data_IF_275608329460
#
_entry.id   IF_275608329460
#
_cell.length_a   1.000
_cell.length_b   1.000
_cell.length_c   1.000
_cell.angle_alpha   90.00
_cell.angle_beta   90.00
_cell.angle_gamma   90.00
#
_symmetry.space_group_name_H-M   'P 1'
#
loop_
_entity.id
_entity.type
_entity.pdbx_description
1 polymer ?
#
# COMPACT_ATOMS: atom_id res chain seq x y z
N UNK A 1 6.53 20.47 19.47
CA UNK A 1 5.58 21.55 19.33
C UNK A 1 5.24 21.62 17.71
N UNK A 2 3.72 21.59 17.24
CA UNK A 2 3.58 21.70 15.56
C UNK A 2 4.30 23.30 15.01
N UNK A 3 4.75 23.15 13.78
CA UNK A 3 4.74 24.23 13.06
C UNK A 3 3.80 25.11 12.86
N UNK A 4 3.93 26.76 12.93
CA UNK A 4 3.28 27.83 13.36
C UNK A 4 2.51 27.81 12.17
N UNK A 5 1.20 27.77 11.74
CA UNK A 5 0.36 27.85 10.62
C UNK A 5 0.62 28.94 9.40
N UNK A 6 0.95 29.95 10.18
CA UNK A 6 1.70 30.84 9.12
C UNK A 6 2.74 30.47 8.35
N UNK A 7 3.44 29.59 8.79
CA UNK A 7 4.90 29.06 7.78
C UNK A 7 4.52 27.48 7.05
N UNK A 8 3.00 27.10 7.09
CA UNK A 8 2.61 25.66 6.47
C UNK A 8 2.36 26.20 4.89
N UNK A 9 2.43 27.03 4.32
CA UNK A 9 2.12 27.15 3.32
C UNK A 9 3.79 27.22 2.41
N UNK A 10 4.61 27.75 2.74
CA UNK A 10 6.47 27.56 2.55
C UNK A 10 6.44 26.74 2.86
N UNK A 11 6.99 26.01 3.96
CA UNK A 11 6.91 24.53 3.91
C UNK A 11 6.20 23.66 2.87
N UNK A 12 5.27 23.78 3.08
CA UNK A 12 4.37 22.81 2.04
C UNK A 12 4.99 23.19 0.75
N UNK A 13 5.11 24.32 0.03
CA UNK A 13 5.73 24.41 -1.02
C UNK A 13 7.15 23.53 -1.82
N UNK A 14 7.77 24.19 -0.12
CA UNK A 14 9.23 23.51 -0.10
C UNK A 14 9.44 22.00 -0.60
N UNK A 15 8.63 21.13 0.74
CA UNK A 15 8.25 19.75 0.03
C UNK A 15 8.24 19.68 -0.99
N UNK A 16 6.86 20.19 -1.81
CA UNK A 16 6.51 19.75 -3.43
C UNK A 16 7.99 19.99 -4.01
N UNK A 17 8.54 20.89 -3.99
CA UNK A 17 9.86 21.40 -4.80
C UNK A 17 10.94 20.33 -4.81
N UNK A 18 11.14 19.60 -3.34
CA UNK A 18 11.74 18.83 -3.04
C UNK A 18 11.66 17.45 -3.65
N UNK A 19 10.50 16.94 -3.20
CA UNK A 19 9.95 15.82 -3.75
C UNK A 19 9.95 15.50 -4.91
N UNK A 20 9.34 16.28 -6.26
CA UNK A 20 9.23 16.42 -7.54
C UNK A 20 10.74 16.66 -7.92
N UNK A 21 11.85 17.68 -7.27
CA UNK A 21 13.48 17.01 -7.87
C UNK A 21 13.88 15.47 -7.51
N UNK A 22 13.52 15.17 -6.03
CA UNK A 22 14.43 13.56 -5.54
C UNK A 22 13.88 12.42 -6.40
N UNK A 23 12.13 12.84 -6.99
CA UNK A 23 11.69 11.57 -7.57
C UNK A 23 12.14 11.62 -9.23
N UNK A 24 12.93 13.09 -9.50
CA UNK A 24 13.40 12.66 -11.02
C UNK A 24 14.66 12.12 -10.75
N UNK A 25 15.33 12.53 -9.86
CA UNK A 25 17.13 12.04 -9.54
C UNK A 25 17.30 11.14 -9.37
N UNK A 26 16.15 9.74 -8.40
CA UNK A 26 15.86 8.91 -7.69
C UNK A 26 16.16 7.62 -9.17
N UNK A 27 17.15 6.91 -8.70
CA UNK A 27 17.26 5.87 -10.02
C UNK A 27 15.94 4.60 -9.65
N UNK A 28 15.23 4.44 -10.27
CA UNK A 28 14.25 3.81 -10.81
C UNK A 28 14.18 2.18 -10.32
N UNK A 29 15.83 1.54 -10.33
CA UNK A 29 16.31 0.39 -10.08
C UNK A 29 17.32 0.32 -8.68
N UNK A 30 17.26 1.35 -8.03
CA UNK A 30 17.47 1.81 -6.73
C UNK A 30 16.53 1.16 -5.44
N UNK A 31 15.70 0.19 -5.46
CA UNK A 31 14.79 0.18 -4.38
C UNK A 31 14.90 0.80 -3.77
N UNK A 32 16.30 0.39 -2.56
CA UNK A 32 16.54 0.92 -0.82
C UNK A 32 15.96 2.36 -1.33
N UNK A 33 16.75 3.20 -2.45
CA UNK A 33 16.24 4.77 -2.32
C UNK A 33 15.27 5.23 -2.33
N UNK A 34 14.26 4.43 -3.38
CA UNK A 34 12.88 4.83 -3.42
C UNK A 34 12.23 3.79 -1.78
N UNK A 35 12.22 3.33 -1.35
CA UNK A 35 11.54 3.14 -0.08
C UNK A 35 12.11 4.53 1.03
N UNK A 36 13.42 4.74 0.95
CA UNK A 36 13.97 5.69 1.70
C UNK A 36 13.45 7.16 1.34
N UNK A 37 13.15 8.03 -0.36
CA UNK A 37 12.47 8.75 -0.62
C UNK A 37 10.97 8.30 0.07
N UNK A 38 10.43 7.62 -0.15
CA UNK A 38 8.78 7.33 0.67
C UNK A 38 8.53 7.21 1.97
N UNK A 39 9.53 7.05 2.62
CA UNK A 39 9.28 7.18 4.28
C UNK A 39 9.52 8.75 4.17
N UNK A 40 10.87 9.37 3.91
CA UNK A 40 11.11 10.81 3.83
C UNK A 40 10.01 11.79 3.71
N UNK A 41 9.28 11.31 2.40
CA UNK A 41 7.93 11.87 1.84
C UNK A 41 6.83 11.69 3.20
N UNK A 42 6.68 10.75 4.14
CA UNK A 42 5.90 10.50 4.88
C UNK A 42 6.48 11.39 6.27
N UNK A 43 7.35 11.75 6.47
CA UNK A 43 8.17 12.33 7.35
C UNK A 43 7.92 13.60 7.42
N UNK A 44 8.02 14.45 6.18
CA UNK A 44 7.76 15.82 5.80
C UNK A 44 6.58 16.15 6.22
N UNK A 45 5.55 15.41 5.44
CA UNK A 45 4.17 15.57 5.86
C UNK A 45 3.39 16.16 7.39
N UNK A 46 3.92 14.81 7.79
CA UNK A 46 3.75 14.54 9.46
C UNK A 46 4.72 15.72 9.99
N UNK A 47 5.76 16.24 9.66
CA UNK A 47 6.09 17.13 10.75
C UNK A 47 5.81 18.69 10.43
N UNK A 48 5.34 18.97 9.15
CA UNK A 48 4.70 20.17 8.61
C UNK A 48 3.46 20.25 9.23
N UNK A 49 2.89 18.91 9.18
CA UNK A 49 1.04 19.47 9.74
C UNK A 49 -0.02 19.93 9.29
N UNK A 50 0.06 19.97 7.98
CA UNK A 50 -0.76 20.98 7.05
C UNK A 50 -1.93 21.11 6.90
N UNK A 51 -2.78 19.86 7.55
CA UNK A 51 -4.48 19.55 7.96
C UNK A 51 -4.70 20.01 9.32
N UNK A 52 -5.74 20.00 9.73
CA UNK A 52 -6.61 19.80 11.12
C UNK A 52 -6.92 18.41 11.21
N UNK A 53 -6.89 17.70 10.39
CA UNK A 53 -6.99 16.58 10.26
C UNK A 53 -6.54 15.79 9.62
N UNK A 54 -6.71 14.13 9.57
CA UNK A 54 -6.04 13.46 8.36
C UNK A 54 -4.28 13.59 8.14
N UNK A 55 -3.36 14.44 8.68
CA UNK A 55 -2.07 14.30 8.35
C UNK A 55 -1.57 13.16 8.30
N UNK A 56 -1.76 11.85 9.11
CA UNK A 56 -0.99 10.45 9.46
C UNK A 56 -1.31 10.02 8.18
N UNK A 57 -3.29 10.04 7.85
CA UNK A 57 -3.68 9.53 6.66
C UNK A 57 -2.89 9.89 5.21
N UNK A 58 -2.80 10.96 5.34
CA UNK A 58 -2.26 11.43 3.90
C UNK A 58 -0.71 11.64 3.80
N UNK A 59 0.00 11.29 4.76
CA UNK A 59 1.44 11.30 4.52
C UNK A 59 1.63 9.50 3.89
N UNK A 60 0.66 8.70 4.76
CA UNK A 60 0.94 7.36 4.18
C UNK A 60 0.51 7.00 2.62
N UNK A 61 -1.06 8.06 2.47
CA UNK A 61 -1.22 8.07 1.11
C UNK A 61 -0.63 7.77 0.55
N UNK A 62 0.56 9.73 0.51
CA UNK A 62 2.27 10.01 -0.27
C UNK A 62 3.07 8.97 -0.56
N UNK A 63 3.31 8.40 0.70
CA UNK A 63 4.05 7.25 0.72
C UNK A 63 4.08 6.06 0.40
N UNK A 64 2.82 5.28 0.03
CA UNK A 64 1.73 4.49 -0.63
C UNK A 64 1.91 4.42 -2.05
N UNK A 65 1.99 5.80 -2.41
CA UNK A 65 1.45 6.46 -3.66
C UNK A 65 2.98 5.74 -4.52
N UNK A 66 4.28 6.70 -3.64
CA UNK A 66 5.65 6.70 -4.49
C UNK A 66 6.11 5.36 -4.35
N UNK A 67 5.64 4.80 -3.55
CA UNK A 67 6.09 3.09 -3.31
C UNK A 67 5.32 2.58 -4.81
N UNK A 68 4.45 2.30 -5.18
CA UNK A 68 3.27 2.00 -6.02
C UNK A 68 3.88 2.41 -7.28
N UNK A 69 3.85 3.57 -7.82
CA UNK A 69 4.29 3.97 -8.67
C UNK A 69 5.82 3.64 -9.39
N UNK A 70 6.74 3.55 -8.12
CA UNK A 70 7.77 2.81 -8.87
C UNK A 70 8.10 1.40 -8.74
N UNK A 71 6.43 0.21 -8.64
CA UNK A 71 6.61 -0.65 -8.71
C UNK A 71 6.82 -1.48 -7.53
N UNK A 72 7.00 -0.69 -6.47
CA UNK A 72 7.39 -1.63 -5.03
C UNK A 72 5.66 -1.98 -4.27
N UNK A 73 6.56 -2.67 -3.50
CA UNK A 73 5.00 -3.62 -2.52
C UNK A 73 4.69 -2.31 -1.59
N UNK A 74 3.74 -1.79 -0.95
CA UNK A 74 3.10 -0.66 -0.37
C UNK A 74 3.48 -0.76 1.11
N UNK A 75 4.37 -0.22 1.37
CA UNK A 75 4.77 -0.86 3.26
C UNK A 75 3.15 -0.30 4.33
N UNK A 76 3.29 -1.30 5.11
CA UNK A 76 2.42 -1.17 6.16
C UNK A 76 2.66 -1.39 7.36
N UNK A 77 2.42 -0.09 8.45
CA UNK A 77 2.78 -0.25 9.96
C UNK A 77 1.26 -1.12 10.53
N UNK A 78 1.64 -2.18 11.17
CA UNK A 78 1.15 -2.88 11.89
C UNK A 78 0.10 -1.88 13.18
N UNK A 79 -0.87 -2.65 13.57
CA UNK A 79 -1.55 -2.07 15.04
C UNK A 79 -0.28 -2.15 16.09
N UNK A 80 0.13 -3.47 16.07
CA UNK A 80 0.89 -3.80 16.83
C UNK A 80 2.57 -2.93 17.06
N UNK A 81 3.02 -2.38 16.16
CA UNK A 81 4.10 -1.80 16.11
C UNK A 81 3.46 -0.09 15.71
N UNK A 82 2.49 0.46 16.32
CA UNK A 82 2.04 1.91 16.48
C UNK A 82 2.85 2.75 17.28
N UNK A 83 3.02 2.31 18.61
CA UNK A 83 3.62 2.61 19.78
C UNK A 83 5.40 2.98 19.32
N UNK A 84 5.85 2.18 18.65
CA UNK A 84 6.87 2.24 18.24
C UNK A 84 7.10 3.13 16.81
N UNK A 85 6.59 3.05 16.34
CA UNK A 85 6.21 4.23 15.10
C UNK A 85 5.73 5.55 15.55
N UNK A 86 5.45 5.72 16.75
CA UNK A 86 4.96 6.90 16.94
C UNK A 86 6.47 7.26 17.62
N UNK A 87 6.89 6.70 18.25
CA UNK A 87 7.86 7.23 19.17
C UNK A 87 9.03 6.99 17.98
N UNK A 88 9.47 6.52 17.52
CA UNK A 88 10.31 7.11 16.20
C UNK A 88 10.41 8.13 15.16
N UNK A 89 8.88 8.52 15.17
CA UNK A 89 8.99 9.62 14.49
C UNK A 89 9.09 11.29 15.54
N UNK A 90 8.64 10.87 16.98
CA UNK A 90 8.83 11.83 17.69
C UNK A 90 10.46 12.63 18.36
N UNK A 91 10.96 11.01 18.09
CA UNK A 91 12.90 11.08 18.13
C UNK A 91 12.99 11.79 16.84
N UNK A 92 12.62 11.45 15.89
CA UNK A 92 13.45 12.26 14.25
C UNK A 92 12.91 13.74 14.60
N UNK A 93 11.58 14.17 15.63
CA UNK A 93 11.44 15.72 14.95
C UNK A 93 12.16 16.27 15.92
N UNK A 94 12.20 15.58 17.40
CA UNK A 94 13.01 16.55 18.18
C UNK A 94 15.14 16.24 17.88
N UNK A 95 15.43 15.62 16.84
CA UNK A 95 16.92 15.79 16.51
C UNK A 95 16.68 16.65 15.36
N UNK A 96 15.50 17.28 14.72
CA UNK A 96 15.58 17.43 13.39
C UNK A 96 15.98 16.97 12.25
N UNK A 97 15.90 15.65 12.44
CA UNK A 97 16.78 14.32 11.41
C UNK A 97 15.15 13.32 11.33
N UNK A 98 15.34 13.11 9.99
CA UNK A 98 14.02 11.74 9.73
C UNK A 98 15.09 10.55 9.76
N UNK A 99 16.34 10.27 10.01
CA UNK A 99 16.95 8.95 10.29
C UNK A 99 16.61 7.51 10.99
N UNK A 100 16.17 8.04 12.35
CA UNK A 100 15.37 7.44 12.98
C UNK A 100 14.21 6.54 12.60
N UNK A 101 13.16 7.63 12.02
CA UNK A 101 12.05 7.79 11.57
C UNK A 101 12.49 6.24 10.11
N UNK A 102 13.21 6.65 9.36
CA UNK A 102 13.41 6.17 8.14
C UNK A 102 14.00 4.49 8.41
N UNK A 103 14.80 4.59 9.75
CA UNK A 103 15.08 3.50 9.98
C UNK A 103 14.66 2.28 10.27
N UNK A 104 13.24 3.01 11.27
CA UNK A 104 12.58 2.05 11.61
C UNK A 104 11.51 1.33 10.74
N UNK A 105 10.83 2.38 9.88
CA UNK A 105 10.01 2.17 8.54
C UNK A 105 10.88 0.93 7.55
N UNK A 106 11.91 1.33 7.15
CA UNK A 106 12.92 -0.12 6.58
C UNK A 106 12.73 -1.43 7.37
N UNK A 107 13.27 -0.95 8.34
CA UNK A 107 13.03 -2.39 9.43
C UNK A 107 11.98 -3.43 9.59
N UNK A 108 11.27 -2.57 9.93
CA UNK A 108 9.54 -2.66 10.20
C UNK A 108 9.36 -3.48 8.55
N UNK A 109 9.29 -2.77 7.43
CA UNK A 109 8.85 -2.99 5.82
C UNK A 109 9.48 -4.59 5.61
N UNK A 110 11.41 -4.63 5.92
CA UNK A 110 11.48 -6.06 5.99
C UNK A 110 11.05 -7.30 6.79
N UNK A 111 10.96 -6.71 7.84
CA UNK A 111 10.26 -7.76 8.83
C UNK A 111 9.31 -8.13 7.83
N UNK A 112 7.74 -7.14 7.55
CA UNK A 112 6.42 -7.64 7.37
C UNK A 112 6.61 -8.07 6.36
N UNK A 113 7.82 -8.38 5.29
CA UNK A 113 8.23 -8.90 4.10
C UNK A 113 8.33 -10.19 4.08
N UNK A 114 9.74 -10.62 5.15
CA UNK A 114 10.17 -11.99 4.87
C UNK A 114 8.46 -12.35 5.89
N UNK A 115 8.27 -12.37 6.64
CA UNK A 115 7.08 -13.04 7.48
C UNK A 115 6.10 -13.13 6.15
N UNK A 116 5.71 -12.42 4.84
CA UNK A 116 5.16 -12.42 3.93
C UNK A 116 5.41 -13.97 3.24
N UNK A 117 7.19 -13.80 3.06
CA UNK A 117 7.25 -15.02 2.24
C UNK A 117 7.53 -16.32 2.87
N UNK A 118 7.81 -16.41 4.48
CA UNK A 118 7.76 -17.72 5.15
C UNK A 118 6.07 -17.98 4.81
N UNK A 119 5.53 -17.41 5.76
CA UNK A 119 3.69 -17.61 5.27
C UNK A 119 3.40 -18.41 3.77
N UNK A 120 4.15 -17.92 2.84
CA UNK A 120 3.69 -18.53 1.30
C UNK A 120 4.82 -19.42 1.19
N UNK A 121 5.57 -19.94 1.81
CA UNK A 121 6.62 -20.88 1.16
C UNK A 121 5.56 -22.37 2.12
N UNK A 122 5.24 -21.60 3.92
CA UNK A 122 4.83 -22.57 4.75
C UNK A 122 3.08 -23.31 3.88
N UNK A 123 2.81 -21.97 2.84
CA UNK A 123 1.25 -22.75 2.22
C UNK A 123 2.11 -23.39 1.15
N UNK A 124 2.74 -23.14 0.22
CA UNK A 124 3.30 -24.59 -0.72
C UNK A 124 4.21 -25.32 -0.13
N UNK A 125 4.21 -25.39 0.83
CA UNK A 125 4.93 -27.04 1.28
C UNK A 125 3.86 -27.49 2.27
N UNK A 126 2.48 -26.95 2.63
CA UNK A 126 1.54 -27.87 3.05
C UNK A 126 0.76 -28.37 2.29
N UNK A 127 0.77 -27.59 0.83
CA UNK A 127 -0.37 -28.40 -0.78
C UNK A 127 0.04 -29.15 -0.97
N UNK A 128 1.73 -29.97 -0.92
CA UNK A 128 2.01 -31.14 -1.24
C UNK A 128 1.68 -31.74 -0.51
N UNK A 129 1.41 -32.04 0.46
CA UNK A 129 1.01 -32.65 1.73
C UNK A 129 -0.58 -33.12 2.06
N UNK A 130 -1.26 -32.03 1.17
CA UNK A 130 -2.78 -32.49 1.10
C UNK A 130 -3.56 -32.04 -0.35
N UNK A 131 -3.96 -33.14 -0.91
CA UNK A 131 -4.56 -32.31 -2.46
C UNK A 131 -5.68 -31.98 -2.01
N UNK A 132 -6.02 -30.50 -2.27
CA UNK A 132 -7.26 -30.33 -2.92
C UNK A 132 -8.00 -29.04 -1.77
N UNK A 133 -7.29 -28.37 -0.95
CA UNK A 133 -7.38 -27.27 -0.59
C UNK A 133 -6.48 -26.14 -0.54
N UNK A 134 -7.04 -24.81 -1.36
CA UNK A 134 -6.24 -23.78 -1.73
C UNK A 134 -5.97 -22.52 -0.57
N UNK A 135 -5.19 -22.67 0.46
CA UNK A 135 -5.63 -21.37 1.24
C UNK A 135 -5.37 -19.79 0.54
N UNK A 136 -6.17 -19.00 1.02
CA UNK A 136 -5.40 -17.47 0.36
C UNK A 136 -4.39 -16.85 1.04
N UNK A 137 -3.45 -16.81 0.14
CA UNK A 137 -2.57 -15.86 0.84
C UNK A 137 -3.03 -14.55 0.89
N UNK A 138 -3.15 -13.42 1.98
CA UNK A 138 -3.08 -12.18 1.92
C UNK A 138 -4.27 -11.31 1.19
N UNK A 139 -5.48 -11.10 1.86
CA UNK A 139 -6.46 -10.31 1.72
C UNK A 139 -7.02 -10.12 0.46
N UNK A 140 -6.42 -10.74 -1.15
CA UNK A 140 -7.12 -10.93 -1.87
C UNK A 140 -8.09 -12.19 -1.50
N UNK A 141 -9.71 -11.91 -1.09
CA UNK A 141 -10.55 -12.83 -1.74
C UNK A 141 -10.21 -13.32 -3.12
N UNK A 142 -10.53 -14.85 -2.99
CA UNK A 142 -10.03 -15.86 -4.10
C UNK A 142 -11.26 -15.55 -4.37
N UNK A 143 -11.71 -14.98 -6.38
CA UNK A 143 -12.67 -14.73 -6.76
C UNK A 143 -13.14 -16.33 -6.94
N UNK A 144 -14.03 -16.35 -7.15
CA UNK A 144 -15.01 -17.67 -7.18
C UNK A 144 -15.22 -17.71 -8.85
N UNK A 145 -15.10 -19.18 -8.89
CA UNK A 145 -14.92 -19.64 -10.44
C UNK A 145 -16.10 -18.80 -11.19
N UNK A 146 -17.11 -18.37 -10.77
CA UNK A 146 -18.13 -17.86 -11.53
C UNK A 146 -18.03 -16.36 -11.73
N UNK A 147 -16.90 -15.72 -11.01
CA UNK A 147 -16.56 -14.58 -11.00
C UNK A 147 -15.16 -14.58 -11.83
N UNK A 148 -14.90 -15.28 -12.26
CA UNK A 148 -13.31 -15.70 -13.03
C UNK A 148 -14.05 -16.02 -14.16
N UNK A 149 -15.09 -16.86 -13.95
CA UNK A 149 -16.01 -17.18 -15.74
C UNK A 149 -16.86 -15.80 -16.47
N UNK A 150 -17.00 -14.63 -15.75
CA UNK A 150 -18.03 -13.41 -15.53
C UNK A 150 -16.85 -12.28 -15.76
N UNK A 151 -15.36 -12.09 -15.76
CA UNK A 151 -14.84 -11.68 -16.02
C UNK A 151 -13.97 -12.22 -18.16
N UNK A 152 -13.98 -13.68 -17.71
CA UNK A 152 -13.76 -14.18 -19.38
C UNK A 152 -14.70 -13.77 -20.24
N UNK A 153 -15.83 -13.79 -19.84
CA UNK A 153 -16.86 -13.38 -20.94
C UNK A 153 -17.24 -11.88 -21.46
N UNK A 154 -16.68 -10.74 -20.01
CA UNK A 154 -16.83 -9.41 -20.28
C UNK A 154 -15.14 -9.77 -21.15
N UNK A 155 -14.57 -9.65 -20.52
CA UNK A 155 -13.46 -9.77 -21.71
C UNK A 155 -13.41 -10.29 -23.29
N UNK A 156 -13.71 -11.25 -23.77
CA UNK A 156 -14.45 -11.48 -25.16
C UNK A 156 -15.21 -10.48 -25.26
N UNK A 157 -16.66 -10.01 -24.48
CA UNK A 157 -17.37 -9.14 -25.26
C UNK A 157 -17.83 -8.09 -24.20
N UNK A 158 -16.64 -6.76 -24.32
CA UNK A 158 -16.95 -5.61 -23.27
C UNK A 158 -18.55 -5.21 -23.27
N UNK A 159 -19.42 -5.51 -24.45
CA UNK A 159 -20.32 -4.67 -24.90
C UNK A 159 -21.45 -5.74 -23.87
N UNK A 160 -21.47 -6.86 -23.39
CA UNK A 160 -22.29 -8.22 -23.01
C UNK A 160 -23.02 -7.71 -21.59
N UNK A 161 -24.71 -7.83 -22.19
CA UNK A 161 -25.52 -7.62 -21.37
C UNK A 161 -25.47 -8.64 -19.84
N UNK A 162 -26.36 -8.37 -18.84
CA UNK A 162 -26.69 -9.08 -17.36
C UNK A 162 -27.15 -9.93 -18.33
N UNK A 163 -28.03 -9.79 -18.83
CA UNK A 163 -29.01 -11.21 -19.07
C UNK A 163 -28.20 -11.92 -20.14
N UNK A 164 -27.46 -11.31 -20.80
CA UNK A 164 -26.60 -12.81 -21.48
C UNK A 164 -25.67 -13.40 -20.56
N UNK A 165 -25.01 -12.24 -19.84
CA UNK A 165 -24.31 -13.40 -18.54
C UNK A 165 -24.94 -14.02 -18.00
N UNK A 166 -25.96 -14.03 -17.80
CA UNK A 166 -26.90 -14.89 -17.13
C UNK A 166 -27.42 -16.15 -17.83
N UNK A 167 -27.46 -15.90 -19.36
CA UNK A 167 -27.60 -17.15 -20.30
C UNK A 167 -26.60 -17.82 -20.35
N UNK A 168 -25.50 -17.51 -20.41
CA UNK A 168 -23.98 -18.01 -21.05
C UNK A 168 -23.59 -18.63 -19.81
N UNK A 169 -23.95 -18.28 -18.37
CA UNK A 169 -23.36 -19.02 -17.05
C UNK A 169 -24.60 -19.81 -16.40
N UNK A 170 -25.98 -19.64 -16.68
CA UNK A 170 -26.83 -20.72 -16.76
C UNK A 170 -27.25 -20.27 -15.03
N UNK A 171 -27.15 -18.87 -14.60
CA UNK A 171 -27.42 -18.12 -12.80
C UNK A 171 -28.55 -17.26 -13.20
N UNK A 172 -28.81 -17.04 -12.43
CA UNK A 172 -30.01 -15.59 -11.90
C UNK A 172 -29.35 -14.38 -11.84
N UNK A 173 -30.33 -13.44 -11.95
CA UNK A 173 -29.90 -12.39 -12.35
C UNK A 173 -29.58 -11.52 -11.07
N UNK A 174 -29.81 -12.00 -9.64
CA UNK A 174 -29.22 -11.58 -8.54
C UNK A 174 -27.96 -12.45 -7.80
N UNK A 175 -27.84 -13.64 -8.41
CA UNK A 175 -26.58 -14.13 -8.53
C UNK A 175 -25.63 -13.62 -9.75
N UNK A 176 -25.65 -12.79 -10.70
CA UNK A 176 -24.33 -11.94 -11.32
C UNK A 176 -24.14 -10.86 -10.60
N UNK A 177 -25.42 -10.19 -9.89
CA UNK A 177 -25.21 -8.74 -9.35
C UNK A 177 -24.09 -9.25 -8.08
N UNK A 178 -24.39 -10.15 -6.98
CA UNK A 178 -23.10 -10.78 -6.07
C UNK A 178 -21.81 -10.68 -6.76
N UNK A 179 -21.65 -10.70 -7.59
CA UNK A 179 -20.33 -11.44 -8.13
C UNK A 179 -19.45 -9.76 -8.93
N UNK A 180 -20.28 -9.37 -9.16
CA UNK A 180 -19.56 -7.71 -10.04
C UNK A 180 -19.69 -6.66 -8.74
N UNK A 181 -20.78 -6.62 -7.62
CA UNK A 181 -20.82 -5.83 -7.00
C UNK A 181 -19.29 -6.33 -5.90
#
# INVERSE_FOLDING_TARGET
>A
SYLAWQKVPDRLQKFCDWLNAERKAVDKNDIHKLYELSFEAHYHIVSIHPWTDGNGRMSRLVMNMIQYEAGCIPSIVKKEKRAEYIQSLAQSQEKDDSKDFIDFMMNHHVDNLQKQIDEYKASMESDDIKGGQKISVGGQKKWSETKLQILELIKQNPKISRKELCGELGINPSAVQKHID
#
